data_IF_210399046987
#
_entry.id   IF_210399046987
#
_cell.length_a   1.000
_cell.length_b   1.000
_cell.length_c   1.000
_cell.angle_alpha   90.00
_cell.angle_beta   90.00
_cell.angle_gamma   90.00
#
_symmetry.space_group_name_H-M   'P 1'
#
loop_
_entity.id
_entity.type
_entity.pdbx_description
1 polymer ?
#
# COMPACT_ATOMS: atom_id res chain seq x y z
N UNK A 1 1.46 -14.36 2.28
CA UNK A 1 0.53 -12.86 2.29
C UNK A 1 1.72 -12.04 1.57
N UNK A 2 0.88 -11.10 0.95
CA UNK A 2 0.78 -9.91 0.07
C UNK A 2 1.70 -9.05 1.05
N UNK A 3 2.91 -8.28 1.26
CA UNK A 3 3.20 -7.31 2.06
C UNK A 3 2.92 -5.84 1.34
N UNK A 4 2.66 -4.75 2.45
CA UNK A 4 1.56 -3.80 1.80
C UNK A 4 2.35 -2.66 1.31
N UNK A 5 2.17 -1.49 0.63
CA UNK A 5 2.73 -0.19 0.89
C UNK A 5 2.23 0.49 2.14
N UNK A 6 2.74 1.71 2.07
CA UNK A 6 2.98 3.00 3.11
C UNK A 6 1.91 3.46 3.11
N UNK A 7 1.66 4.15 4.20
CA UNK A 7 0.38 5.15 4.39
C UNK A 7 0.65 6.42 5.02
N UNK A 8 0.00 7.70 4.55
CA UNK A 8 0.61 9.11 4.57
C UNK A 8 -0.84 9.44 5.09
N UNK A 9 -0.80 10.16 6.16
CA UNK A 9 -1.47 11.50 6.53
C UNK A 9 -0.55 12.88 6.83
N UNK A 10 -1.68 13.55 6.63
CA UNK A 10 -1.07 15.16 6.73
C UNK A 10 -2.41 16.28 7.35
N UNK A 11 -1.87 17.08 8.21
CA UNK A 11 -3.26 18.09 8.41
C UNK A 11 -2.22 19.36 8.50
N UNK A 12 -3.43 20.56 8.60
CA UNK A 12 -2.46 22.01 8.28
C UNK A 12 -3.70 22.83 9.16
N UNK A 13 -2.91 23.44 10.28
CA UNK A 13 -3.55 24.68 11.04
C UNK A 13 -4.44 23.64 11.59
N UNK A 14 -4.82 23.01 12.69
CA UNK A 14 -5.59 22.36 13.68
C UNK A 14 -5.32 22.52 15.03
N UNK A 15 -5.90 22.55 16.06
CA UNK A 15 -5.40 22.59 17.34
C UNK A 15 -5.36 21.07 17.67
N UNK A 16 -6.01 19.95 17.27
CA UNK A 16 -5.56 18.46 17.51
C UNK A 16 -4.37 17.68 16.43
N UNK A 17 -3.86 18.39 15.86
CA UNK A 17 -3.09 18.03 14.46
C UNK A 17 -2.39 16.53 15.20
N UNK A 18 -1.46 16.27 16.32
CA UNK A 18 -1.10 15.16 16.50
C UNK A 18 -1.85 14.29 17.25
N UNK A 19 -3.00 14.43 17.50
CA UNK A 19 -4.51 13.41 17.79
C UNK A 19 -4.89 13.05 16.00
N UNK A 20 -5.07 13.97 15.21
CA UNK A 20 -5.50 13.31 14.08
C UNK A 20 -4.89 12.52 13.48
N UNK A 21 -3.46 12.94 13.21
CA UNK A 21 -2.58 12.33 12.36
C UNK A 21 -2.02 11.05 13.15
N UNK A 22 -2.26 10.97 14.56
CA UNK A 22 -2.68 9.55 15.35
C UNK A 22 -3.56 8.65 14.78
N UNK A 23 -5.11 8.90 14.34
CA UNK A 23 -6.23 8.32 14.00
C UNK A 23 -6.14 8.23 12.33
N UNK A 24 -5.78 8.98 12.03
CA UNK A 24 -5.47 9.01 10.14
C UNK A 24 -4.96 7.72 10.06
N UNK A 25 -3.36 7.51 10.74
CA UNK A 25 -2.40 6.73 10.98
C UNK A 25 -2.88 5.25 10.98
N UNK A 26 -3.97 5.60 12.36
CA UNK A 26 -3.95 4.16 12.64
C UNK A 26 -5.78 3.68 11.94
N UNK A 27 -6.15 4.58 11.37
CA UNK A 27 -7.25 4.21 10.05
C UNK A 27 -6.44 3.36 8.97
N UNK A 28 -5.41 4.30 8.51
CA UNK A 28 -4.59 3.46 7.79
C UNK A 28 -3.22 2.16 8.58
N UNK A 29 -3.48 1.41 9.22
CA UNK A 29 -2.55 0.43 9.75
C UNK A 29 -2.66 -0.63 8.53
N UNK A 30 -3.48 -0.99 8.53
CA UNK A 30 -3.34 -2.02 6.81
C UNK A 30 -2.14 -1.92 6.24
N UNK A 31 -1.92 -0.87 5.69
CA UNK A 31 -0.81 -0.47 4.67
C UNK A 31 0.28 -0.57 5.80
N UNK A 32 0.70 0.24 6.65
CA UNK A 32 2.22 -0.36 7.04
C UNK A 32 2.40 -0.72 8.66
N UNK A 33 2.94 -1.85 9.28
CA UNK A 33 2.97 -1.97 10.42
C UNK A 33 4.21 -2.71 11.31
N UNK A 34 5.30 -1.67 10.54
CA UNK A 34 6.79 -1.92 10.61
C UNK A 34 7.01 -1.04 11.88
N UNK A 35 6.67 0.31 11.23
CA UNK A 35 6.96 1.08 12.12
C UNK A 35 5.80 2.27 11.54
N UNK A 36 5.86 3.90 12.77
CA UNK A 36 4.72 4.58 12.44
C UNK A 36 5.72 5.91 13.18
N UNK A 37 5.34 6.81 12.49
CA UNK A 37 6.07 8.38 13.13
C UNK A 37 5.30 9.39 12.74
N UNK A 38 5.20 10.56 13.66
CA UNK A 38 4.69 11.63 13.68
C UNK A 38 5.44 12.87 13.88
N UNK A 39 5.05 13.67 13.11
CA UNK A 39 5.93 15.17 12.94
C UNK A 39 5.06 16.29 13.13
N UNK A 40 5.19 17.02 14.01
CA UNK A 40 4.25 18.61 14.14
C UNK A 40 5.18 19.07 14.21
N UNK A 41 4.60 20.67 14.04
CA UNK A 41 5.29 21.48 13.70
C UNK A 41 4.49 22.88 14.73
N UNK A 42 5.50 23.62 15.50
CA UNK A 42 4.59 25.00 16.35
C UNK A 42 5.45 26.24 16.03
N UNK A 43 5.34 27.48 16.63
CA UNK A 43 6.34 28.31 17.13
C UNK A 43 7.72 28.19 17.79
N UNK A 44 7.97 27.17 18.61
CA UNK A 44 8.84 26.96 19.07
C UNK A 44 9.76 25.74 18.14
N UNK A 45 9.23 25.01 16.96
CA UNK A 45 10.41 24.22 16.18
C UNK A 45 9.60 23.10 15.75
N UNK A 46 10.14 21.87 15.18
CA UNK A 46 9.59 21.11 15.11
C UNK A 46 9.70 19.78 16.19
N UNK A 47 8.63 19.08 16.33
CA UNK A 47 8.67 17.41 17.15
C UNK A 47 8.04 16.52 16.15
N UNK A 48 9.11 15.82 17.38
CA UNK A 48 8.70 14.25 16.45
C UNK A 48 8.71 13.41 17.55
N UNK A 49 8.03 12.29 16.58
CA UNK A 49 7.99 11.06 17.40
C UNK A 49 7.93 9.70 16.38
N UNK A 50 8.54 8.64 16.42
CA UNK A 50 8.81 7.29 15.99
C UNK A 50 9.39 6.68 16.16
N UNK A 51 9.01 5.19 15.98
CA UNK A 51 9.43 4.02 16.58
C UNK A 51 8.75 2.75 15.95
N UNK A 52 9.63 1.65 15.48
CA UNK A 52 9.00 0.44 15.51
C UNK A 52 7.97 -0.48 16.14
N UNK A 53 6.80 -0.39 15.67
CA UNK A 53 5.52 -1.20 16.19
C UNK A 53 4.22 -0.88 15.00
N UNK A 54 2.98 -1.22 15.88
CA UNK A 54 1.68 -0.37 15.20
C UNK A 54 1.47 1.06 16.32
N UNK A 55 1.18 1.70 15.36
CA UNK A 55 0.20 2.96 15.83
C UNK A 55 -0.17 3.04 17.17
N UNK A 56 -0.34 2.20 17.95
CA UNK A 56 -1.33 2.61 18.93
C UNK A 56 0.01 1.81 20.21
N UNK A 57 1.01 0.69 19.70
CA UNK A 57 2.36 0.64 20.26
C UNK A 57 3.29 1.88 20.61
N UNK A 58 3.40 2.32 19.34
CA UNK A 58 4.31 3.61 19.12
C UNK A 58 3.81 4.80 19.98
N UNK A 59 2.56 5.02 19.89
CA UNK A 59 2.28 6.77 20.56
C UNK A 59 1.09 6.37 22.29
N UNK A 60 1.57 6.74 22.78
CA UNK A 60 1.07 6.58 24.39
C UNK A 60 0.30 7.81 24.37
N UNK A 61 -0.81 8.19 24.92
CA UNK A 61 -1.43 9.78 25.37
C UNK A 61 0.38 10.96 25.80
N UNK A 62 1.23 10.27 26.81
CA UNK A 62 1.85 11.24 27.26
C UNK A 62 3.14 11.57 25.87
N UNK A 63 3.27 10.57 24.92
CA UNK A 63 3.69 11.05 23.30
C UNK A 63 3.53 12.04 22.52
N UNK A 64 1.68 11.83 22.91
CA UNK A 64 0.92 12.89 21.29
C UNK A 64 0.86 13.72 22.28
N UNK A 65 0.87 14.19 24.02
CA UNK A 65 1.21 15.57 24.45
C UNK A 65 2.39 16.57 24.08
N UNK A 66 3.35 15.38 23.89
CA UNK A 66 5.09 16.44 23.46
C UNK A 66 5.02 16.63 21.95
N UNK A 67 3.91 15.80 21.20
CA UNK A 67 3.93 16.49 19.71
C UNK A 67 2.64 17.56 19.67
N UNK A 68 3.73 18.69 19.99
CA UNK A 68 2.73 20.21 19.64
C UNK A 68 2.88 20.67 18.66
N UNK A 69 1.85 21.53 18.07
CA UNK A 69 1.64 21.99 17.19
C UNK A 69 0.41 21.91 16.58
N UNK A 70 0.54 22.70 15.11
CA UNK A 70 -1.29 22.81 14.65
C UNK A 70 -0.93 22.08 13.03
N UNK A 71 0.24 21.76 12.66
CA UNK A 71 0.65 21.19 11.25
C UNK A 71 1.03 19.96 11.28
N UNK A 72 0.62 18.73 11.18
CA UNK A 72 1.29 17.51 11.26
C UNK A 72 1.24 16.77 10.21
N UNK A 73 2.50 15.87 9.73
CA UNK A 73 2.66 14.98 8.78
C UNK A 73 2.91 13.59 9.88
N UNK A 74 2.25 12.54 9.04
CA UNK A 74 2.35 11.16 9.45
C UNK A 74 2.82 10.04 8.63
N UNK A 75 3.37 8.92 8.85
CA UNK A 75 3.30 7.96 8.44
C UNK A 75 3.47 6.26 9.17
N UNK A 76 2.92 4.94 8.07
CA UNK A 76 2.87 4.13 8.78
C UNK A 76 3.81 3.39 7.17
N UNK A 77 4.65 2.75 8.01
CA UNK A 77 5.88 2.10 7.21
C UNK A 77 5.79 0.62 6.80
N UNK A 78 5.62 0.12 6.04
CA UNK A 78 5.88 -1.20 4.98
C UNK A 78 7.33 -1.20 4.25
N UNK A 79 8.43 -1.98 4.63
CA UNK A 79 9.42 -1.80 3.92
C UNK A 79 9.22 -2.06 2.14
N UNK A 80 9.53 -1.37 1.20
CA UNK A 80 9.36 -1.55 0.01
C UNK A 80 10.74 -1.67 -0.59
N UNK A 81 11.67 -0.43 0.03
CA UNK A 81 13.21 -0.46 -0.04
C UNK A 81 13.98 -0.14 0.95
N UNK A 82 15.00 -0.64 1.37
CA UNK A 82 15.78 -0.70 2.29
C UNK A 82 14.92 -2.01 3.50
N UNK A 83 15.78 -2.33 4.49
CA UNK A 83 15.81 -3.18 5.87
C UNK A 83 14.49 -2.23 6.80
N UNK A 84 14.11 -3.48 8.16
CA UNK A 84 12.36 -3.10 8.58
C UNK A 84 13.97 -2.75 9.70
N UNK A 85 13.90 -1.11 9.83
CA UNK A 85 15.00 -0.58 10.64
C UNK A 85 14.87 0.62 11.28
N UNK A 86 14.58 1.15 12.36
CA UNK A 86 14.77 2.12 13.39
C UNK A 86 15.20 3.33 12.19
N UNK A 87 16.01 3.09 11.56
CA UNK A 87 16.59 4.25 10.72
C UNK A 87 15.90 4.82 9.40
N UNK A 88 14.80 3.47 9.13
CA UNK A 88 14.20 3.70 7.85
C UNK A 88 12.99 4.40 8.20
N UNK A 89 12.67 4.24 9.66
CA UNK A 89 10.99 4.90 10.20
C UNK A 89 10.91 6.29 9.50
N UNK A 90 9.97 6.60 9.08
CA UNK A 90 9.19 7.89 8.24
C UNK A 90 7.96 8.83 9.55
N UNK A 91 8.21 9.75 9.60
CA UNK A 91 8.70 11.20 8.46
C UNK A 91 10.12 10.94 8.70
N UNK A 92 11.38 11.47 8.07
CA UNK A 92 12.52 11.83 7.65
C UNK A 92 12.31 13.24 8.06
N UNK A 93 13.63 13.65 8.55
CA UNK A 93 13.51 14.77 9.24
C UNK A 93 15.19 15.30 9.20
N UNK A 94 15.76 16.14 8.04
CA UNK A 94 16.61 17.45 7.88
C UNK A 94 16.87 18.67 8.34
N UNK A 95 17.84 19.24 9.19
CA UNK A 95 18.19 19.94 9.58
C UNK A 95 19.21 20.73 8.45
N UNK A 96 18.92 22.19 8.20
CA UNK A 96 19.53 22.99 6.94
C UNK A 96 19.04 24.08 6.54
N UNK A 97 20.11 25.19 7.00
CA UNK A 97 20.55 26.61 7.15
C UNK A 97 19.04 27.26 8.44
N UNK A 98 18.99 26.48 9.55
CA UNK A 98 17.99 26.77 10.60
C UNK A 98 17.01 26.51 10.58
N UNK A 99 16.35 25.63 9.45
CA UNK A 99 15.27 25.55 9.20
C UNK A 99 15.12 23.50 9.05
N UNK A 100 14.64 23.17 9.83
CA UNK A 100 13.74 21.84 9.93
C UNK A 100 12.80 21.16 8.96
N UNK A 101 13.17 20.21 8.03
CA UNK A 101 12.44 19.57 7.06
C UNK A 101 12.26 18.12 7.07
N UNK A 102 10.53 17.83 7.21
CA UNK A 102 10.00 16.71 7.58
C UNK A 102 9.40 16.21 5.92
N UNK A 103 10.17 14.48 5.82
CA UNK A 103 9.38 13.89 5.03
C UNK A 103 8.66 12.80 5.03
N UNK A 104 7.46 12.84 4.78
CA UNK A 104 7.14 11.29 4.74
C UNK A 104 6.68 10.84 2.84
N UNK A 105 7.30 9.35 2.73
CA UNK A 105 6.61 9.25 1.14
C UNK A 105 6.31 7.78 1.32
N UNK A 106 5.15 7.61 0.24
CA UNK A 106 4.54 6.21 0.00
C UNK A 106 5.07 6.01 -1.50
N UNK A 107 5.86 4.79 -1.61
CA UNK A 107 6.36 4.86 -3.45
C UNK A 107 7.39 4.64 -3.57
N UNK A 108 7.95 4.33 -4.49
CA UNK A 108 9.22 3.99 -4.75
C UNK A 108 10.41 3.89 -6.13
N UNK A 109 11.23 4.96 -5.92
CA UNK A 109 11.97 5.95 -6.82
C UNK A 109 13.14 4.76 -7.19
N UNK A 110 12.53 4.62 -8.52
CA UNK A 110 13.05 3.66 -9.75
C UNK A 110 14.20 4.05 -10.04
N UNK A 111 14.62 5.16 -10.08
CA UNK A 111 16.53 5.70 -10.71
C UNK A 111 16.98 6.45 -9.21
N UNK A 112 16.45 5.39 -8.12
CA UNK A 112 17.10 6.16 -6.73
C UNK A 112 18.38 5.62 -6.72
N UNK A 113 19.16 4.08 -6.87
CA UNK A 113 20.35 3.80 -7.03
C UNK A 113 21.41 4.91 -7.91
N UNK A 114 20.85 5.84 -9.25
CA UNK A 114 21.81 6.25 -10.00
C UNK A 114 21.79 7.57 -9.60
N UNK A 115 20.43 8.51 -8.79
CA UNK A 115 20.55 9.25 -8.25
C UNK A 115 22.12 9.76 -6.95
N UNK A 116 21.60 8.06 -6.09
CA UNK A 116 22.73 8.10 -5.17
C UNK A 116 23.69 8.02 -5.32
N UNK A 117 24.53 7.23 -6.61
CA UNK A 117 25.47 7.70 -7.02
C UNK A 117 26.37 8.66 -7.44
N UNK A 118 25.15 9.26 -8.25
CA UNK A 118 25.61 11.01 -8.18
C UNK A 118 25.79 11.69 -7.62
N UNK A 119 25.30 11.49 -5.98
CA UNK A 119 25.15 12.64 -4.99
C UNK A 119 26.36 12.07 -4.31
N UNK A 120 26.59 10.87 -4.09
CA UNK A 120 28.09 10.31 -3.21
C UNK A 120 29.08 10.72 -4.55
N UNK A 121 29.39 11.07 -5.67
CA UNK A 121 30.34 11.33 -6.33
C UNK A 121 30.12 13.21 -6.05
N UNK A 122 29.77 13.80 -5.44
CA UNK A 122 29.75 15.04 -5.18
C UNK A 122 29.80 15.10 -3.49
N UNK A 123 30.20 14.52 -2.74
CA UNK A 123 30.02 14.31 -1.51
C UNK A 123 29.56 14.14 -0.42
N UNK A 124 27.93 13.58 -1.01
CA UNK A 124 26.70 13.28 -0.39
C UNK A 124 26.93 12.14 0.43
N UNK A 125 26.40 12.19 2.01
CA UNK A 125 26.62 11.10 2.67
C UNK A 125 24.94 10.68 3.44
N UNK A 126 24.93 9.37 3.05
CA UNK A 126 24.05 8.75 3.31
C UNK A 126 23.80 7.69 4.63
N UNK A 127 23.21 7.92 5.56
CA UNK A 127 22.66 7.31 6.79
C UNK A 127 22.02 6.30 6.79
N UNK A 128 21.11 5.86 5.20
CA UNK A 128 19.93 4.57 5.19
C UNK A 128 20.00 4.32 4.29
N UNK A 129 19.41 3.11 3.47
CA UNK A 129 19.03 2.13 2.24
C UNK A 129 18.14 2.78 2.14
N UNK A 130 16.94 3.86 2.05
CA UNK A 130 15.99 4.22 1.83
C UNK A 130 16.17 5.38 0.57
N UNK A 131 15.13 4.85 -0.47
CA UNK A 131 14.79 5.97 -1.58
C UNK A 131 14.27 7.23 -1.58
N UNK A 132 13.63 7.64 -0.14
CA UNK A 132 13.31 8.95 0.67
C UNK A 132 14.68 9.68 0.83
N UNK A 133 15.70 9.30 1.47
CA UNK A 133 16.91 9.73 1.80
C UNK A 133 17.74 10.35 0.40
N UNK A 134 17.62 9.87 -0.69
CA UNK A 134 17.67 10.56 -1.85
C UNK A 134 17.24 11.27 -2.45
N UNK A 135 15.99 11.94 -2.00
CA UNK A 135 15.05 13.21 -2.78
C UNK A 135 15.50 14.00 -1.94
N UNK A 136 15.55 13.67 0.09
CA UNK A 136 15.61 14.53 1.15
C UNK A 136 16.90 15.29 0.21
N UNK A 137 18.32 15.05 -0.41
CA UNK A 137 19.27 15.08 -0.96
C UNK A 137 19.34 16.10 -1.94
N UNK A 138 18.00 15.40 -2.97
CA UNK A 138 17.97 16.48 -3.85
C UNK A 138 17.22 18.15 -3.39
N UNK A 139 16.81 18.19 -2.55
CA UNK A 139 15.44 18.64 -2.05
C UNK A 139 16.49 20.13 -1.16
N UNK A 140 17.58 19.70 -0.43
CA UNK A 140 18.43 20.05 0.10
C UNK A 140 19.68 21.17 -0.56
N UNK A 141 19.58 20.26 -1.75
CA UNK A 141 20.92 20.81 -2.81
C UNK A 141 19.88 22.26 -3.77
N UNK A 142 18.32 22.17 -3.74
CA UNK A 142 17.16 23.15 -4.43
C UNK A 142 16.97 24.42 -3.51
N UNK A 143 17.33 23.61 -2.72
CA UNK A 143 16.62 24.92 -1.17
C UNK A 143 18.16 25.98 -0.71
N UNK A 144 19.03 25.75 -1.40
CA UNK A 144 20.03 26.89 -1.40
C UNK A 144 20.01 28.04 -2.23
N UNK A 145 19.06 27.99 -2.89
CA UNK A 145 18.46 28.98 -3.73
C UNK A 145 17.46 29.05 -4.27
N UNK A 146 16.06 28.49 -4.37
CA UNK A 146 14.97 28.32 -3.63
C UNK A 146 14.30 28.19 -2.58
N UNK A 147 12.99 28.84 -2.37
CA UNK A 147 11.93 28.13 -1.61
C UNK A 147 11.36 27.06 -1.61
N UNK A 148 10.77 26.66 -0.48
CA UNK A 148 10.40 24.95 -0.75
C UNK A 148 9.70 24.54 -1.55
N UNK A 149 8.53 25.13 -1.78
CA UNK A 149 7.49 24.92 -3.26
C UNK A 149 8.41 24.23 -4.42
N UNK A 150 9.38 25.44 -4.77
CA UNK A 150 10.29 25.37 -6.36
C UNK A 150 11.39 24.43 -5.60
N UNK A 151 12.04 24.26 -4.60
CA UNK A 151 12.57 23.32 -4.43
C UNK A 151 12.08 22.04 -4.40
N UNK A 152 10.87 21.53 -4.48
CA UNK A 152 10.11 19.76 -4.29
C UNK A 152 10.11 19.80 -5.72
N UNK A 153 9.47 21.43 -6.62
CA UNK A 153 8.88 20.88 -7.81
C UNK A 153 10.51 20.04 -8.47
N UNK A 154 11.58 20.89 -8.50
CA UNK A 154 13.27 20.74 -8.90
C UNK A 154 13.24 19.55 -8.41
N UNK A 155 13.31 18.81 -7.14
CA UNK A 155 13.57 17.77 -6.57
C UNK A 155 13.09 16.82 -7.66
N UNK A 156 11.56 16.87 -7.69
CA UNK A 156 10.95 15.73 -8.38
C UNK A 156 11.26 15.72 -9.95
N UNK A 157 11.52 16.67 -10.42
CA UNK A 157 11.89 16.82 -11.80
C UNK A 157 13.24 15.73 -12.30
N UNK A 158 13.97 15.52 -11.29
CA UNK A 158 14.82 14.60 -11.25
C UNK A 158 14.49 13.23 -11.07
N UNK A 159 13.03 12.59 -10.23
CA UNK A 159 13.05 11.43 -9.72
C UNK A 159 12.11 10.59 -11.07
N UNK A 160 12.10 9.27 -11.29
CA UNK A 160 11.15 8.55 -12.24
C UNK A 160 10.89 7.19 -10.98
N UNK A 161 9.48 7.15 -11.18
CA UNK A 161 8.67 6.23 -10.52
C UNK A 161 7.61 6.46 -9.54
N UNK A 162 7.28 5.99 -9.01
CA UNK A 162 6.05 5.93 -7.94
C UNK A 162 6.36 6.76 -6.65
N UNK A 163 5.54 7.84 -6.17
CA UNK A 163 6.19 8.45 -5.20
C UNK A 163 4.54 9.63 -5.08
N UNK A 164 4.15 9.55 -3.38
CA UNK A 164 3.65 10.61 -3.21
C UNK A 164 4.40 10.83 -1.75
N UNK A 165 4.51 12.62 -1.69
CA UNK A 165 5.23 13.00 -0.66
C UNK A 165 4.00 13.65 0.35
N UNK A 166 4.27 13.90 1.61
CA UNK A 166 4.35 14.93 2.28
C UNK A 166 5.73 15.52 2.95
N UNK A 167 5.65 16.83 2.47
CA UNK A 167 6.86 17.33 2.86
C UNK A 167 6.34 18.59 3.84
N UNK A 168 6.79 18.91 4.98
CA UNK A 168 6.41 20.04 5.79
C UNK A 168 7.60 21.07 6.27
N UNK A 169 8.24 22.14 6.26
CA UNK A 169 9.06 22.90 7.06
C UNK A 169 8.10 24.15 7.38
N UNK A 170 8.75 24.68 8.76
CA UNK A 170 8.06 25.86 9.22
C UNK A 170 6.40 25.82 9.08
N UNK A 171 6.04 27.03 8.45
CA UNK A 171 4.02 26.73 8.24
C UNK A 171 3.98 26.32 6.82
N UNK A 172 4.41 25.47 6.24
CA UNK A 172 4.59 25.40 4.65
C UNK A 172 4.14 23.45 4.81
N UNK A 173 3.53 23.40 4.80
CA UNK A 173 2.88 21.90 4.01
C UNK A 173 2.66 21.32 2.14
N UNK A 174 3.63 20.95 1.80
CA UNK A 174 3.50 20.52 0.85
C UNK A 174 3.12 18.94 0.27
N UNK A 175 2.36 18.86 -0.53
CA UNK A 175 1.64 17.56 -0.62
C UNK A 175 2.14 17.23 -2.13
N UNK A 176 2.38 16.03 -2.88
CA UNK A 176 2.93 15.81 -3.92
C UNK A 176 2.64 14.77 -4.39
N UNK A 177 1.85 14.44 -5.89
CA UNK A 177 1.66 13.27 -6.71
C UNK A 177 2.42 13.01 -7.79
N UNK A 178 3.29 11.68 -7.78
CA UNK A 178 3.83 11.36 -9.33
C UNK A 178 3.09 11.54 -10.21
N UNK A 179 3.69 12.24 -11.54
CA UNK A 179 2.75 12.26 -12.70
C UNK A 179 1.71 11.02 -13.23
N UNK A 180 2.44 9.93 -13.63
CA UNK A 180 1.65 8.64 -13.01
C UNK A 180 0.54 8.63 -12.38
N UNK A 181 0.57 9.37 -11.13
CA UNK A 181 -0.24 8.98 -10.28
C UNK A 181 -0.36 7.25 -9.67
N UNK A 182 0.55 6.58 -9.19
CA UNK A 182 0.75 5.09 -9.57
C UNK A 182 0.17 4.85 -8.01
N UNK A 183 0.34 6.00 -7.00
CA UNK A 183 -0.31 5.20 -5.66
C UNK A 183 -1.24 6.43 -5.08
N UNK A 184 -2.57 6.09 -4.14
CA UNK A 184 -3.51 6.81 -4.06
C UNK A 184 -2.83 8.62 -2.98
N UNK A 185 -3.50 9.47 -3.28
CA UNK A 185 -3.52 11.03 -2.34
C UNK A 185 -4.40 11.42 -2.30
N UNK A 186 -5.28 11.89 -1.51
CA UNK A 186 -6.86 12.34 -1.20
C UNK A 186 -6.69 13.39 -0.41
N UNK A 187 -7.30 14.44 -0.85
CA UNK A 187 -7.36 15.95 -0.17
C UNK A 187 -9.32 15.65 0.37
N UNK A 188 -8.80 16.11 1.47
CA UNK A 188 -10.40 16.25 2.21
C UNK A 188 -10.25 17.81 3.39
N UNK A 189 -11.30 18.02 4.05
CA UNK A 189 -11.45 18.98 5.12
C UNK A 189 -11.72 18.40 6.39
N UNK A 190 -11.34 19.08 6.93
CA UNK A 190 -11.64 18.82 9.31
C UNK A 190 -11.81 20.15 9.70
N UNK A 191 -12.65 20.62 9.93
CA UNK A 191 -13.21 21.66 10.43
C UNK A 191 -12.77 23.06 9.65
N UNK A 192 -12.26 22.95 8.33
CA UNK A 192 -11.64 24.11 7.66
C UNK A 192 -10.32 23.75 7.48
N UNK A 193 -9.38 22.91 7.97
CA UNK A 193 -8.35 22.53 7.74
C UNK A 193 -8.26 21.65 6.72
N UNK A 194 -7.35 22.01 5.38
CA UNK A 194 -6.63 20.89 4.79
C UNK A 194 -6.32 19.76 5.12
N UNK A 195 -6.78 18.52 4.96
CA UNK A 195 -6.28 17.10 5.51
C UNK A 195 -5.85 16.42 4.33
N UNK A 196 -4.80 15.62 4.39
CA UNK A 196 -4.11 14.42 3.30
C UNK A 196 -4.24 13.27 3.68
N UNK A 197 -4.40 12.26 2.82
CA UNK A 197 -4.24 10.89 3.09
C UNK A 197 -4.17 9.96 2.03
N UNK A 198 -3.54 8.55 2.48
CA UNK A 198 -3.30 8.05 1.13
C UNK A 198 -4.30 6.88 1.13
N UNK A 199 -5.67 7.20 1.52
CA UNK A 199 -6.76 6.42 1.83
C UNK A 199 -7.62 7.26 2.61
N UNK A 200 -9.36 7.41 1.23
CA UNK A 200 -10.53 8.23 2.18
C UNK A 200 -10.79 6.94 3.70
N UNK A 201 -10.86 6.11 4.06
CA UNK A 201 -11.03 5.56 5.21
C UNK A 201 -10.41 6.43 6.89
N UNK A 202 -9.35 7.21 6.19
CA UNK A 202 -9.01 8.06 7.20
C UNK A 202 -10.01 9.02 8.03
N UNK A 203 -10.34 10.10 6.49
CA UNK A 203 -11.22 10.66 6.23
C UNK A 203 -12.73 10.05 6.95
N UNK A 204 -13.17 9.11 6.98
CA UNK A 204 -14.57 8.31 7.50
C UNK A 204 -14.10 8.44 8.91
N UNK A 205 -12.80 8.05 9.51
CA UNK A 205 -12.63 7.99 10.51
C UNK A 205 -12.59 9.11 11.85
N UNK A 206 -12.48 10.27 10.90
CA UNK A 206 -12.16 11.63 11.56
C UNK A 206 -13.10 12.65 11.02
N UNK A 207 -14.13 11.77 10.20
CA UNK A 207 -15.88 12.49 10.17
C UNK A 207 -14.90 13.79 9.10
N UNK A 208 -13.98 13.67 8.66
CA UNK A 208 -13.45 14.93 7.67
C UNK A 208 -14.42 14.59 6.20
N UNK A 209 -14.72 16.02 5.56
CA UNK A 209 -15.09 15.79 4.69
C UNK A 209 -14.05 15.40 2.91
N UNK A 210 -14.42 14.16 2.43
CA UNK A 210 -13.59 14.47 1.46
C UNK A 210 -13.99 15.06 0.07
N UNK A 211 -12.86 15.57 -0.25
CA UNK A 211 -12.77 16.42 -1.18
C UNK A 211 -12.63 16.46 -3.00
N UNK A 212 -11.27 16.26 -2.57
CA UNK A 212 -11.09 15.19 -4.17
C UNK A 212 -9.84 14.62 -4.08
N UNK A 213 -9.29 13.34 -5.23
CA UNK A 213 -7.95 13.33 -5.39
C UNK A 213 -7.40 14.16 -5.58
N UNK A 214 -5.79 14.14 -5.04
CA UNK A 214 -4.65 14.53 -5.95
C UNK A 214 -4.38 14.42 -6.99
N UNK A 215 -4.55 15.41 -7.92
CA UNK A 215 -4.13 14.59 -9.66
C UNK A 215 -3.02 14.47 -9.72
N UNK A 216 -2.67 13.24 -10.89
CA UNK A 216 -1.11 12.77 -11.07
C UNK A 216 -0.50 13.95 -11.93
N UNK A 217 0.84 13.80 -11.13
CA UNK A 217 1.77 15.36 -11.15
C UNK A 217 0.93 16.17 -10.47
N UNK A 218 0.39 16.77 -9.42
CA UNK A 218 -0.13 17.98 -8.90
C UNK A 218 1.02 17.93 -7.84
N UNK A 219 1.38 19.21 -7.18
CA UNK A 219 2.15 19.65 -6.36
C UNK A 219 0.78 20.62 -5.41
N UNK A 220 0.25 20.44 -4.37
CA UNK A 220 -0.56 21.18 -3.94
C UNK A 220 0.40 21.65 -2.01
N UNK A 221 0.44 22.80 -2.12
CA UNK A 221 1.51 24.03 -0.87
C UNK A 221 0.21 24.50 -0.23
N UNK A 222 0.01 24.49 1.19
CA UNK A 222 -0.67 25.19 2.04
C UNK A 222 -0.31 25.72 3.10
N UNK A 223 0.01 26.64 3.18
CA UNK A 223 0.46 27.85 3.92
C UNK A 223 0.12 28.94 4.76
N UNK A 224 0.48 30.03 5.09
CA UNK A 224 0.03 31.11 5.64
C UNK A 224 -1.37 32.18 4.83
N UNK A 225 -0.74 31.79 3.10
CA UNK A 225 -1.11 32.77 2.33
C UNK A 225 -2.54 31.96 1.27
N UNK A 226 -2.85 30.42 2.39
CA UNK A 226 -3.42 29.65 1.33
C UNK A 226 -3.81 28.38 0.89
N UNK A 227 -4.24 28.11 0.01
CA UNK A 227 -3.93 26.75 -0.85
C UNK A 227 -3.53 26.96 -1.96
N UNK A 228 -2.47 26.68 -2.12
CA UNK A 228 -2.05 26.59 -4.20
C UNK A 228 -1.95 25.46 -4.64
N UNK A 229 -2.61 25.27 -6.14
CA UNK A 229 -2.27 23.87 -6.75
C UNK A 229 -0.85 23.97 -8.09
N UNK A 230 -0.44 22.99 -7.87
CA UNK A 230 0.18 23.35 -9.37
C UNK A 230 0.67 22.03 -9.89
N UNK A 231 1.15 22.49 -11.11
CA UNK A 231 1.75 20.64 -12.07
C UNK A 231 3.05 20.90 -11.11
N UNK A 232 3.81 19.67 -11.40
CA UNK A 232 4.92 19.60 -11.26
C UNK A 232 5.36 20.05 -12.88
N UNK A 233 7.01 19.98 -12.96
CA UNK A 233 7.64 20.20 -13.95
C UNK A 233 7.67 18.90 -14.47
N UNK A 234 8.28 19.04 -16.26
CA UNK A 234 8.53 18.20 -16.95
C UNK A 234 7.65 17.21 -17.43
N UNK A 235 7.32 15.99 -18.01
CA UNK A 235 7.05 15.05 -19.17
C UNK A 235 5.91 14.41 -18.36
N UNK A 236 4.52 14.47 -18.69
CA UNK A 236 3.67 14.04 -18.19
C UNK A 236 2.83 12.72 -19.12
N UNK A 237 2.57 11.79 -18.42
CA UNK A 237 1.81 10.84 -19.45
C UNK A 237 0.61 11.33 -19.99
N UNK A 238 0.18 10.74 -20.74
CA UNK A 238 -1.57 11.63 -21.47
C UNK A 238 -2.46 10.50 -21.21
N UNK A 239 -1.82 9.26 -20.24
CA UNK A 239 -3.00 8.71 -19.24
C UNK A 239 -2.26 8.40 -18.01
N UNK A 240 -3.02 8.95 -16.87
CA UNK A 240 -2.70 7.85 -15.85
C UNK A 240 -1.93 6.23 -15.64
N UNK A 241 -1.55 6.06 -15.00
CA UNK A 241 -1.22 4.53 -14.87
C UNK A 241 -1.02 4.14 -13.06
N UNK A 242 -2.27 4.44 -12.46
CA UNK A 242 -2.93 4.25 -11.19
C UNK A 242 -2.54 2.71 -10.97
N UNK A 243 -1.94 2.09 -9.81
CA UNK A 243 -1.84 0.97 -8.99
C UNK A 243 -2.98 -0.10 -9.29
N UNK A 244 -3.79 -0.61 -10.56
CA UNK A 244 -4.61 -1.55 -9.74
C UNK A 244 -4.92 -2.73 -9.06
N UNK A 245 -3.98 -2.56 -8.21
CA UNK A 245 -3.60 -3.26 -7.04
C UNK A 245 -3.97 -2.97 -5.59
N UNK A 246 -4.22 -1.72 -5.81
CA UNK A 246 -5.05 -1.04 -4.61
C UNK A 246 -6.00 -1.28 -4.57
N UNK A 247 -7.11 -1.30 -6.07
CA UNK A 247 -8.65 -1.97 -5.97
C UNK A 247 -8.83 -3.52 -5.36
N UNK A 248 -7.82 -4.50 -5.61
CA UNK A 248 -7.37 -6.13 -5.78
C UNK A 248 -7.22 -6.15 -4.57
N UNK A 249 -6.45 -5.50 -3.55
CA UNK A 249 -6.23 -5.63 -2.59
C UNK A 249 -5.80 -5.00 -1.28
N UNK A 250 -4.67 -3.97 -1.89
CA UNK A 250 -4.56 -3.21 -0.56
C UNK A 250 -5.27 -2.12 -0.31
N UNK A 251 -6.12 -1.68 -0.51
CA UNK A 251 -7.03 -0.27 0.21
C UNK A 251 -8.09 -0.56 0.61
N UNK A 252 -8.59 -0.49 2.00
CA UNK A 252 -9.80 -0.61 2.42
C UNK A 252 -10.71 -0.61 1.62
N UNK A 253 -11.83 -1.83 1.93
CA UNK A 253 -12.92 -2.06 0.43
C UNK A 253 -13.91 -0.79 1.11
N UNK A 254 -13.99 0.06 2.37
CA UNK A 254 -14.68 0.95 2.69
C UNK A 254 -14.19 2.37 1.62
N UNK A 255 -12.97 2.37 1.49
CA UNK A 255 -12.63 3.24 0.80
C UNK A 255 -12.70 3.74 -0.83
N UNK A 256 -12.72 4.98 -0.58
CA UNK A 256 -12.67 5.49 -2.43
C UNK A 256 -11.29 5.87 -2.95
N UNK A 257 -10.79 4.93 -3.96
CA UNK A 257 -9.66 5.35 -4.41
C UNK A 257 -9.69 5.62 -5.95
N UNK A 258 -8.77 6.17 -6.17
CA UNK A 258 -9.00 6.82 -8.06
C UNK A 258 -10.15 6.74 -8.49
N UNK A 259 -10.82 7.23 -8.33
CA UNK A 259 -12.62 7.64 -8.33
C UNK A 259 -12.73 6.20 -8.43
N UNK A 260 -13.05 5.02 -7.60
CA UNK A 260 -13.55 4.14 -7.33
C UNK A 260 -13.67 3.59 -6.15
N UNK A 261 -15.08 3.42 -6.03
CA UNK A 261 -14.93 2.54 -4.41
C UNK A 261 -15.23 1.15 -4.78
N UNK A 262 -14.03 0.81 -3.79
CA UNK A 262 -13.38 -0.62 -3.54
C UNK A 262 -13.92 -1.55 -3.58
N UNK A 263 -15.08 -1.57 -2.50
CA UNK A 263 -16.23 -2.26 -2.41
C UNK A 263 -16.39 -2.42 -3.79
N UNK A 264 -17.46 -1.85 -4.03
CA UNK A 264 -18.18 -1.95 -5.40
C UNK A 264 -16.76 -3.13 -6.59
N UNK A 265 -15.98 -2.16 -6.85
CA UNK A 265 -14.87 -2.82 -7.35
C UNK A 265 -14.54 -4.63 -7.67
N UNK A 266 -14.20 -4.57 -6.22
CA UNK A 266 -13.85 -5.98 -6.05
C UNK A 266 -15.05 -7.38 -5.57
N UNK A 267 -16.69 -6.59 -5.50
CA UNK A 267 -17.81 -7.15 -5.85
C UNK A 267 -17.95 -7.20 -7.45
N UNK A 268 -17.90 -6.51 -8.55
CA UNK A 268 -17.79 -6.97 -9.72
C UNK A 268 -16.35 -7.60 -10.19
N UNK A 269 -15.44 -7.78 -9.84
CA UNK A 269 -14.24 -8.33 -9.99
C UNK A 269 -14.95 -10.13 -9.80
N UNK A 270 -15.80 -10.46 -8.83
CA UNK A 270 -16.11 -11.59 -8.20
C UNK A 270 -17.40 -12.20 -9.33
N UNK A 271 -18.11 -10.98 -9.36
CA UNK A 271 -18.94 -11.05 -10.55
C UNK A 271 -18.54 -11.68 -12.16
N UNK A 272 -17.44 -10.68 -12.89
CA UNK A 272 -16.60 -11.00 -13.98
C UNK A 272 -16.71 -12.57 -14.12
N UNK A 273 -15.63 -12.87 -12.77
CA UNK A 273 -14.76 -14.11 -12.78
C UNK A 273 -15.77 -15.22 -12.60
N UNK A 274 -17.17 -15.04 -12.13
CA UNK A 274 -18.31 -16.35 -12.26
C UNK A 274 -18.57 -16.25 -14.01
N UNK A 275 -18.68 -15.17 -14.53
CA UNK A 275 -19.14 -15.49 -15.70
C UNK A 275 -17.79 -15.97 -16.55
N UNK A 276 -16.73 -16.00 -16.26
CA UNK A 276 -15.80 -17.01 -16.76
C UNK A 276 -15.79 -18.13 -16.74
N UNK A 277 -15.92 -18.57 -15.39
CA UNK A 277 -15.34 -19.80 -15.10
C UNK A 277 -16.75 -19.99 -13.61
N UNK A 278 -17.33 -20.67 -13.52
CA UNK A 278 -18.42 -21.44 -12.24
C UNK A 278 -18.53 -22.41 -11.90
N UNK A 279 -17.75 -23.23 -11.21
CA UNK A 279 -17.77 -25.26 -11.19
C UNK A 279 -18.89 -25.06 -10.49
N UNK A 280 -19.39 -26.70 -11.08
CA UNK A 280 -20.70 -27.61 -10.03
C UNK A 280 -19.61 -27.50 -8.76
N UNK A 281 -20.77 -26.88 -7.89
CA UNK A 281 -20.05 -26.93 -6.24
C UNK A 281 -21.24 -26.81 -5.29
N UNK A 282 -21.40 -27.03 -3.87
CA UNK A 282 -22.12 -27.16 -2.87
C UNK A 282 -22.49 -25.34 -2.29
N UNK A 283 -21.23 -24.65 -2.61
CA UNK A 283 -21.36 -23.60 -2.21
C UNK A 283 -20.16 -22.91 -2.05
N UNK A 284 -20.45 -21.22 -2.69
CA UNK A 284 -19.44 -20.37 -2.42
C UNK A 284 -18.57 -19.99 -1.36
N UNK A 285 -17.20 -20.21 -0.83
CA UNK A 285 -17.02 -19.57 0.47
C UNK A 285 -15.36 -18.65 0.01
N UNK A 286 -15.51 -17.32 0.99
CA UNK A 286 -14.47 -16.45 0.93
C UNK A 286 -13.27 -16.76 1.48
N UNK A 287 -11.76 -16.74 1.00
CA UNK A 287 -10.94 -16.69 1.77
C UNK A 287 -10.67 -15.14 2.42
N UNK A 288 -11.02 -15.34 4.21
CA UNK A 288 -10.59 -14.09 4.52
C UNK A 288 -9.49 -13.79 4.88
N UNK A 289 -9.63 -12.06 5.10
CA UNK A 289 -11.03 -11.15 4.64
C UNK A 289 -10.94 -10.58 3.15
N UNK A 290 -9.88 -11.28 2.50
CA UNK A 290 -9.23 -10.33 0.99
C UNK A 290 -10.19 -10.67 0.13
N UNK A 291 -10.58 -12.09 0.29
CA UNK A 291 -11.82 -13.05 -0.46
C UNK A 291 -12.84 -12.01 -0.58
N UNK A 292 -13.09 -11.86 0.62
CA UNK A 292 -14.95 -11.69 1.30
C UNK A 292 -16.00 -11.05 -0.11
N UNK A 293 -15.41 -9.91 -0.35
CA UNK A 293 -16.12 -9.05 -1.09
C UNK A 293 -16.56 -9.89 -2.65
N UNK A 294 -15.21 -10.09 -3.34
CA UNK A 294 -15.46 -11.07 -5.13
C UNK A 294 -16.43 -11.83 -4.52
N UNK A 295 -16.10 -12.68 -3.73
CA UNK A 295 -17.05 -14.10 -3.11
C UNK A 295 -18.76 -13.78 -3.06
N UNK A 296 -18.91 -12.43 -2.52
CA UNK A 296 -20.33 -12.54 -2.66
C UNK A 296 -20.59 -11.68 -4.20
N UNK A 297 -19.58 -11.22 -5.03
CA UNK A 297 -20.08 -11.02 -6.37
C UNK A 297 -20.34 -12.28 -7.07
N UNK A 298 -19.52 -13.16 -6.67
CA UNK A 298 -19.18 -14.60 -7.99
C UNK A 298 -20.88 -15.41 -7.48
N UNK A 299 -21.19 -15.28 -5.69
CA UNK A 299 -21.95 -16.15 -5.73
C UNK A 299 -23.23 -16.07 -5.74
N UNK A 300 -23.18 -14.61 -6.13
CA UNK A 300 -24.03 -13.40 -6.51
C UNK A 300 -24.82 -13.39 -8.11
N UNK A 301 -23.47 -13.80 -9.25
CA UNK A 301 -23.80 -14.17 -10.64
C UNK A 301 -24.08 -15.46 -10.59
N UNK A 302 -23.65 -16.26 -9.87
CA UNK A 302 -23.46 -18.07 -9.79
C UNK A 302 -24.69 -18.19 -9.80
N UNK A 303 -25.90 -17.66 -8.81
CA UNK A 303 -26.78 -18.21 -8.00
C UNK A 303 -26.95 -19.38 -7.05
N UNK A 304 -25.67 -19.72 -6.46
CA UNK A 304 -24.74 -20.22 -5.78
C UNK A 304 -25.07 -19.59 -4.34
N UNK A 305 -25.48 -20.64 -2.77
CA UNK A 305 -25.04 -20.34 -1.70
C UNK A 305 -23.54 -19.84 -1.33
N UNK A 306 -23.78 -18.66 -0.33
CA UNK A 306 -22.35 -18.10 0.14
C UNK A 306 -22.34 -18.60 1.34
N UNK A 307 -21.32 -18.86 2.01
CA UNK A 307 -21.21 -19.07 3.15
C UNK A 307 -19.52 -19.07 3.59
N UNK A 308 -19.58 -18.74 4.90
CA UNK A 308 -18.49 -18.21 6.03
C UNK A 308 -18.27 -19.78 6.57
N UNK A 309 -17.61 -20.41 5.49
CA UNK A 309 -17.15 -21.72 6.52
C UNK A 309 -15.60 -21.80 6.51
N UNK A 310 -14.99 -20.30 6.40
CA UNK A 310 -13.71 -19.96 7.19
C UNK A 310 -13.45 -18.80 8.08
N UNK A 311 -13.46 -19.03 9.23
CA UNK A 311 -13.68 -17.59 10.27
C UNK A 311 -12.28 -17.57 11.00
N UNK A 312 -12.42 -16.38 10.49
CA UNK A 312 -10.91 -15.64 11.30
C UNK A 312 -11.04 -15.16 12.27
N UNK A 313 -10.18 -15.70 13.48
CA UNK A 313 -9.84 -14.92 14.90
C UNK A 313 -9.69 -13.40 14.66
N UNK A 314 -10.35 -13.04 15.24
CA UNK A 314 -10.37 -11.46 15.69
C UNK A 314 -9.54 -11.16 16.73
N UNK A 315 -9.69 -11.87 17.54
CA UNK A 315 -9.20 -12.02 19.14
C UNK A 315 -7.44 -12.12 19.09
N UNK A 316 -7.25 -12.83 18.16
CA UNK A 316 -5.59 -13.22 17.74
C UNK A 316 -4.64 -12.46 17.25
N UNK A 317 -4.34 -11.19 17.54
CA UNK A 317 -3.19 -10.17 16.81
C UNK A 317 -2.53 -10.56 15.90
N UNK A 318 -2.15 -9.83 14.92
CA UNK A 318 -0.18 -10.34 14.25
C UNK A 318 0.50 -10.22 15.66
N UNK A 319 1.04 -11.87 15.67
CA UNK A 319 1.99 -12.10 16.78
C UNK A 319 3.36 -11.59 15.94
N UNK A 320 4.05 -10.41 16.36
CA UNK A 320 4.86 -10.07 16.19
C UNK A 320 6.20 -10.64 16.58
N UNK A 321 7.20 -11.31 15.97
CA UNK A 321 8.36 -11.84 16.06
C UNK A 321 8.17 -13.06 16.74
N UNK A 322 7.95 -14.31 16.24
CA UNK A 322 7.96 -15.21 17.07
C UNK A 322 9.16 -15.81 16.82
N UNK A 323 9.96 -15.96 17.56
CA UNK A 323 11.75 -16.83 17.59
C UNK A 323 11.85 -18.28 16.89
N UNK A 324 10.82 -19.21 16.83
CA UNK A 324 10.68 -20.27 16.29
C UNK A 324 9.99 -20.77 14.62
N UNK A 325 10.72 -21.67 14.29
CA UNK A 325 9.50 -21.67 13.15
C UNK A 325 8.13 -22.15 13.55
N UNK A 326 8.10 -22.89 14.66
CA UNK A 326 7.02 -24.17 15.15
C UNK A 326 5.74 -22.96 15.41
N UNK A 327 6.37 -21.93 16.30
CA UNK A 327 5.55 -21.28 16.77
C UNK A 327 4.64 -20.27 15.81
N UNK A 328 5.66 -19.88 14.59
CA UNK A 328 5.03 -19.12 13.25
C UNK A 328 3.96 -19.99 12.67
N UNK A 329 4.21 -21.41 12.50
CA UNK A 329 3.27 -22.30 12.45
C UNK A 329 1.60 -22.11 12.89
N UNK A 330 2.12 -22.40 14.63
CA UNK A 330 1.24 -22.30 15.14
C UNK A 330 0.46 -21.32 15.07
N UNK A 331 1.35 -20.04 15.18
CA UNK A 331 0.32 -18.45 14.71
C UNK A 331 -0.48 -18.41 13.55
N UNK A 332 -0.13 -19.00 12.10
CA UNK A 332 -1.15 -19.43 11.63
C UNK A 332 -2.15 -20.29 11.34
N UNK A 333 -2.05 -21.12 12.49
CA UNK A 333 -3.02 -21.67 12.62
C UNK A 333 -4.19 -21.54 13.36
N UNK A 334 -3.84 -20.81 14.44
CA UNK A 334 -5.05 -19.85 15.27
C UNK A 334 -5.35 -18.86 14.62
N UNK A 335 -5.08 -18.35 13.48
CA UNK A 335 -5.66 -17.36 12.81
C UNK A 335 -7.34 -17.65 11.56
N UNK A 336 -7.24 -18.16 11.46
CA UNK A 336 -8.01 -18.58 10.43
C UNK A 336 -8.28 -20.06 10.51
N UNK A 337 -9.88 -20.58 10.81
CA UNK A 337 -10.25 -21.99 11.54
C UNK A 337 -11.46 -22.60 10.18
N UNK A 338 -11.70 -23.51 9.56
CA UNK A 338 -12.68 -24.12 9.38
C UNK A 338 -13.64 -24.13 9.93
N UNK A 339 -15.18 -24.21 9.23
CA UNK A 339 -16.02 -25.01 10.27
C UNK A 339 -16.68 -26.29 9.80
N UNK A 340 -15.95 -27.10 10.58
CA UNK A 340 -15.61 -28.60 9.90
C UNK A 340 -17.04 -29.43 9.59
N UNK A 341 -18.23 -28.83 10.34
CA UNK A 341 -19.46 -29.38 9.91
C UNK A 341 -20.22 -28.90 8.28
N UNK A 342 -19.30 -28.02 7.81
CA UNK A 342 -19.93 -27.04 6.27
C UNK A 342 -18.54 -27.67 5.72
N UNK A 343 -17.83 -28.67 6.03
CA UNK A 343 -16.84 -29.01 4.99
C UNK A 343 -17.01 -30.35 4.68
N UNK A 344 -17.03 -31.32 5.50
CA UNK A 344 -17.05 -32.58 5.19
C UNK A 344 -18.41 -32.80 4.17
N UNK A 345 -17.54 -33.66 3.10
CA UNK A 345 -18.58 -34.27 2.43
C UNK A 345 -18.75 -33.22 1.29
N UNK A 346 -18.12 -31.95 1.08
CA UNK A 346 -18.85 -30.60 0.20
C UNK A 346 -17.51 -30.47 -0.81
N UNK A 347 -18.34 -30.33 -1.91
CA UNK A 347 -17.79 -29.49 -3.17
C UNK A 347 -18.16 -27.96 -2.69
N UNK A 348 -16.37 -27.45 -2.98
CA UNK A 348 -16.27 -26.27 -2.25
C UNK A 348 -16.16 -24.85 -3.74
N UNK A 349 -16.24 -23.77 -3.75
CA UNK A 349 -15.50 -23.19 -4.22
C UNK A 349 -14.79 -22.17 -3.41
N UNK A 350 -13.16 -21.58 -3.32
CA UNK A 350 -12.95 -20.92 -2.77
C UNK A 350 -12.69 -19.86 -3.55
N UNK A 351 -13.36 -18.48 -3.19
CA UNK A 351 -12.82 -17.09 -3.89
C UNK A 351 -11.66 -16.15 -2.82
N UNK A 352 -10.46 -15.68 -3.56
CA UNK A 352 -9.70 -14.87 -3.18
C UNK A 352 -9.21 -13.90 -3.98
N UNK A 353 -8.67 -12.59 -3.55
CA UNK A 353 -7.91 -11.77 -4.54
C UNK A 353 -6.79 -12.22 -5.18
N UNK A 354 -5.72 -13.07 -4.81
CA UNK A 354 -4.59 -13.26 -5.55
C UNK A 354 -3.80 -14.54 -4.92
N UNK A 355 -3.09 -14.75 -5.98
CA UNK A 355 -1.80 -15.87 -5.41
C UNK A 355 -1.09 -15.81 -5.96
N UNK A 356 0.38 -15.53 -4.86
CA UNK A 356 1.45 -14.61 -5.19
C UNK A 356 2.73 -15.92 -5.35
N UNK A 357 3.00 -16.20 -3.70
CA UNK A 357 3.97 -17.47 -3.74
C UNK A 357 3.33 -18.90 -3.55
N UNK A 358 1.42 -19.01 -3.33
CA UNK A 358 0.76 -19.82 -3.03
C UNK A 358 1.25 -20.87 -2.03
N UNK A 359 2.33 -20.67 -1.03
CA UNK A 359 2.07 -21.38 0.12
C UNK A 359 1.21 -21.19 1.09
N UNK A 360 0.57 -20.41 1.51
CA UNK A 360 -0.38 -20.07 2.59
C UNK A 360 -1.63 -20.70 1.78
N UNK A 361 -2.03 -20.61 0.28
CA UNK A 361 -3.12 -21.84 -0.19
C UNK A 361 -2.99 -22.83 -0.29
N UNK A 362 -2.05 -23.40 -0.53
CA UNK A 362 -1.55 -24.89 0.20
C UNK A 362 -2.23 -24.97 1.22
N UNK A 363 -1.16 -24.92 2.42
CA UNK A 363 -1.77 -25.28 3.63
C UNK A 363 -3.17 -25.21 3.98
N UNK A 364 -3.73 -24.52 3.66
CA UNK A 364 -4.89 -24.15 3.53
C UNK A 364 -6.12 -24.97 3.20
N UNK A 365 -5.70 -25.35 1.75
CA UNK A 365 -6.37 -26.69 0.78
C UNK A 365 -6.26 -28.03 1.76
N UNK A 366 -4.92 -27.88 1.96
CA UNK A 366 -4.69 -29.14 2.34
C UNK A 366 -5.46 -29.36 3.72
N UNK A 367 -5.51 -28.21 4.66
CA UNK A 367 -6.49 -28.53 5.88
C UNK A 367 -8.54 -28.74 5.75
N UNK A 368 -8.82 -28.06 4.54
CA UNK A 368 -9.93 -28.56 3.74
C UNK A 368 -10.04 -30.11 3.59
N UNK A 369 -9.06 -30.69 2.99
CA UNK A 369 -8.84 -32.03 2.24
C UNK A 369 -8.74 -32.85 3.78
N UNK A 370 -7.71 -32.43 4.87
CA UNK A 370 -8.09 -33.47 5.67
C UNK A 370 -9.38 -33.47 6.89
N UNK A 371 -10.10 -32.46 6.69
CA UNK A 371 -11.61 -32.00 7.03
C UNK A 371 -12.77 -33.03 6.31
N UNK A 372 -12.18 -32.99 5.44
CA UNK A 372 -13.25 -34.28 4.14
C UNK A 372 -13.87 -33.56 3.11
N UNK A 373 -13.15 -32.17 2.30
CA UNK A 373 -13.57 -32.12 1.76
C UNK A 373 -13.92 -32.79 0.54
N UNK A 374 -14.75 -32.83 -0.50
CA UNK A 374 -15.28 -34.00 -1.22
C UNK A 374 -14.60 -33.01 -2.61
N UNK A 375 -14.03 -32.00 -3.14
CA UNK A 375 -14.29 -31.21 -4.01
C UNK A 375 -13.76 -30.02 -3.68
N UNK A 376 -12.46 -29.64 -3.77
CA UNK A 376 -12.27 -27.65 -3.65
C UNK A 376 -11.35 -27.32 -4.82
N UNK A 377 -12.22 -26.28 -5.78
CA UNK A 377 -11.96 -25.35 -6.42
C UNK A 377 -11.79 -24.17 -6.02
N UNK A 378 -10.77 -23.30 -6.77
CA UNK A 378 -9.97 -22.01 -7.04
C UNK A 378 -10.65 -20.90 -7.76
N UNK A 379 -11.11 -20.19 -7.42
CA UNK A 379 -11.35 -18.85 -7.97
C UNK A 379 -10.43 -17.36 -7.68
N UNK A 380 -9.78 -17.09 -8.20
CA UNK A 380 -8.83 -15.47 -8.04
C UNK A 380 -9.36 -14.54 -9.09
N UNK A 381 -9.63 -13.31 -8.04
CA UNK A 381 -10.57 -12.23 -8.36
C UNK A 381 -9.71 -11.07 -9.11
N UNK A 382 -8.44 -11.67 -10.01
CA UNK A 382 -7.10 -10.94 -10.38
C UNK A 382 -6.46 -11.75 -11.74
N UNK A 383 -5.90 -11.38 -11.79
CA UNK A 383 -4.99 -12.20 -13.43
C UNK A 383 -3.90 -12.63 -12.36
N UNK A 384 -2.70 -14.02 -13.12
CA UNK A 384 -1.95 -14.34 -12.63
C UNK A 384 -0.75 -13.58 -12.34
N UNK A 385 -0.38 -13.14 -11.06
CA UNK A 385 1.26 -12.35 -11.02
C UNK A 385 2.25 -12.63 -11.21
N UNK A 386 2.84 -12.59 -12.53
CA UNK A 386 4.28 -13.33 -13.39
C UNK A 386 5.02 -12.07 -13.50
N UNK A 387 4.89 -10.90 -13.05
CA UNK A 387 6.22 -10.27 -13.37
C UNK A 387 6.34 -8.92 -12.02
N UNK A 388 7.57 -8.98 -11.29
CA UNK A 388 7.66 -8.22 -10.34
C UNK A 388 7.01 -7.08 -10.07
N UNK A 389 7.15 -5.85 -9.13
CA UNK A 389 6.34 -4.88 -9.02
C UNK A 389 8.21 -3.47 -8.77
N UNK A 390 7.79 -2.16 -9.79
CA UNK A 390 8.94 -1.44 -9.41
C UNK A 390 8.55 -0.67 -9.04
N UNK A 391 7.23 -0.33 -8.69
CA UNK A 391 6.63 1.08 -8.30
C UNK A 391 5.95 1.09 -6.66
N UNK A 392 6.39 -0.10 -6.21
CA UNK A 392 5.88 0.19 -4.19
C UNK A 392 5.56 -1.07 -3.47
N UNK A 393 5.02 -2.30 -4.89
CA UNK A 393 4.71 -3.39 -4.17
C UNK A 393 5.80 -4.34 -3.88
N UNK A 394 5.52 -5.53 -2.93
CA UNK A 394 6.49 -6.28 -2.26
C UNK A 394 6.57 -7.28 -3.05
N UNK A 395 6.66 -7.34 -4.56
CA UNK A 395 6.88 -8.93 -5.68
C UNK A 395 8.27 -8.16 -6.49
N UNK A 396 9.23 -8.57 -5.26
CA UNK A 396 10.26 -8.08 -5.11
C UNK A 396 10.98 -8.97 -6.36
N UNK A 397 10.93 -10.52 -6.68
CA UNK A 397 11.01 -11.00 -7.80
C UNK A 397 10.50 -12.14 -8.52
N UNK A 398 11.13 -12.64 -9.75
CA UNK A 398 10.41 -13.48 -10.54
C UNK A 398 10.86 -14.65 -9.65
N UNK A 399 11.35 -15.22 -9.10
CA UNK A 399 11.62 -16.20 -8.57
C UNK A 399 10.91 -16.66 -7.39
N UNK A 400 9.90 -15.84 -6.90
CA UNK A 400 8.83 -16.10 -6.05
C UNK A 400 7.46 -16.19 -6.20
N UNK A 401 7.26 -15.84 -7.76
CA UNK A 401 6.36 -15.91 -8.05
C UNK A 401 5.77 -17.12 -8.70
N UNK A 402 4.44 -17.52 -8.33
CA UNK A 402 4.37 -19.21 -8.35
C UNK A 402 3.77 -19.03 -9.89
N UNK A 403 3.18 -17.82 -10.54
CA UNK A 403 2.68 -17.99 -12.07
C UNK A 403 3.66 -17.87 -12.95
N UNK A 404 5.10 -17.19 -12.45
CA UNK A 404 6.15 -16.77 -13.76
C UNK A 404 6.95 -18.26 -13.53
N UNK A 405 6.73 -19.14 -12.49
CA UNK A 405 7.79 -20.06 -12.12
C UNK A 405 6.62 -21.79 -12.72
N UNK A 406 5.72 -21.94 -12.61
CA UNK A 406 4.89 -22.87 -12.63
C UNK A 406 3.47 -22.46 -14.27
N UNK A 407 3.26 -23.42 -14.78
CA UNK A 407 2.06 -23.97 -15.80
C UNK A 407 1.10 -24.23 -15.20
N UNK A 408 -0.74 -23.61 -15.34
CA UNK A 408 -1.57 -23.82 -14.67
C UNK A 408 -1.78 -25.12 -14.39
N UNK A 409 -1.16 -26.01 -15.06
CA UNK A 409 -1.94 -27.39 -14.53
C UNK A 409 -0.35 -27.85 -13.44
N UNK A 410 0.63 -27.10 -13.48
CA UNK A 410 1.52 -27.53 -12.31
C UNK A 410 0.98 -27.03 -10.64
N UNK A 411 0.29 -25.65 -11.22
CA UNK A 411 -0.09 -24.97 -9.79
C UNK A 411 -1.33 -25.37 -9.51
N UNK A 412 -2.14 -26.04 -10.47
CA UNK A 412 -3.26 -27.09 -9.95
C UNK A 412 -2.91 -28.41 -9.18
N UNK A 413 -2.46 -29.12 -9.46
CA UNK A 413 -1.55 -30.32 -8.77
C UNK A 413 -0.59 -29.75 -7.43
N UNK A 414 -0.08 -28.40 -7.77
CA UNK A 414 0.86 -27.76 -6.27
C UNK A 414 -0.06 -27.47 -5.33
N UNK A 415 -1.07 -26.97 -5.61
CA UNK A 415 -2.04 -26.59 -4.49
C UNK A 415 -3.04 -27.99 -4.39
N UNK A 416 -3.09 -28.84 -5.13
CA UNK A 416 -3.82 -29.96 -4.56
C UNK A 416 -5.29 -29.93 -4.88
N UNK A 417 -6.19 -28.73 -5.86
CA UNK A 417 -6.98 -28.81 -5.88
C UNK A 417 -8.04 -29.06 -7.45
N UNK A 418 -9.31 -29.26 -7.54
CA UNK A 418 -9.76 -29.92 -8.55
C UNK A 418 -9.92 -29.04 -9.57
N UNK A 419 -9.98 -27.28 -9.55
CA UNK A 419 -9.73 -26.76 -10.35
C UNK A 419 -9.20 -25.36 -10.15
N UNK A 420 -8.72 -24.29 -10.70
CA UNK A 420 -8.15 -23.20 -10.35
C UNK A 420 -8.41 -22.65 -11.68
N UNK A 421 -8.93 -21.16 -11.80
CA UNK A 421 -9.43 -20.29 -12.76
C UNK A 421 -8.99 -18.56 -11.60
N UNK A 422 -8.24 -18.16 -12.63
CA UNK A 422 -7.84 -16.79 -12.89
C UNK A 422 -8.82 -15.22 -13.18
N UNK A 423 -9.16 -14.92 -12.72
CA UNK A 423 -9.93 -13.54 -13.63
C UNK A 423 -8.92 -13.41 -14.45
N UNK A 424 -9.48 -12.98 -16.14
CA UNK A 424 -8.79 -12.26 -17.01
C UNK A 424 -8.46 -10.84 -16.96
N UNK A 425 -7.46 -10.54 -17.78
CA UNK A 425 -7.36 -9.50 -17.55
C UNK A 425 -8.51 -7.88 -18.36
N UNK A 426 -8.81 -9.23 -18.83
CA UNK A 426 -10.17 -7.91 -19.39
C UNK A 426 -11.21 -7.92 -18.61
N UNK A 427 -11.31 -9.21 -17.69
CA UNK A 427 -12.48 -9.15 -16.88
C UNK A 427 -12.58 -8.38 -15.66
N UNK A 428 -10.81 -7.74 -15.32
CA UNK A 428 -10.00 -7.15 -14.33
C UNK A 428 -10.56 -5.70 -15.05
N UNK A 429 -10.24 -5.30 -16.06
CA UNK A 429 -10.90 -3.86 -16.67
C UNK A 429 -11.84 -3.51 -16.66
N UNK A 430 -13.25 -4.90 -16.93
CA UNK A 430 -14.26 -4.27 -16.72
C UNK A 430 -15.33 -4.02 -15.42
N UNK A 431 -14.23 -4.42 -14.66
CA UNK A 431 -14.48 -4.38 -13.07
C UNK A 431 -14.34 -2.74 -12.36
N UNK A 432 -13.68 -1.87 -13.69
CA UNK A 432 -13.43 -0.97 -12.85
C UNK A 432 -13.75 0.44 -14.08
N UNK A 433 -14.66 1.69 -13.40
CA UNK A 433 -15.06 2.56 -14.57
C UNK A 433 -13.79 3.08 -15.50
N UNK A 434 -12.64 3.25 -15.07
CA UNK A 434 -11.76 4.07 -15.71
C UNK A 434 -10.07 2.83 -16.31
N UNK A 435 -10.85 1.84 -17.14
CA UNK A 435 -9.73 0.59 -17.65
C UNK A 435 -8.82 1.21 -17.80
N UNK A 436 -8.57 2.03 -18.64
CA UNK A 436 -7.22 3.07 -19.43
C UNK A 436 -6.05 3.56 -18.50
N UNK A 437 -6.14 3.74 -17.45
CA UNK A 437 -5.89 4.54 -16.49
C UNK A 437 -5.31 3.85 -15.40
N UNK A 438 -4.91 2.21 -15.43
CA UNK A 438 -4.25 1.22 -14.47
C UNK A 438 -3.09 0.68 -14.92
N UNK A 439 -2.07 0.76 -14.26
CA UNK A 439 -0.96 -0.23 -13.96
C UNK A 439 -0.99 -1.45 -13.68
N UNK A 440 -0.99 -2.58 -15.36
CA UNK A 440 -1.12 -3.79 -15.10
C UNK A 440 0.18 -4.42 -15.11
N UNK A 441 1.50 -3.83 -14.64
CA UNK A 441 2.54 -3.91 -15.14
C UNK A 441 3.01 -5.65 -14.71
N UNK A 442 2.57 -5.71 -13.22
CA UNK A 442 2.46 -7.27 -12.44
C UNK A 442 2.05 -8.21 -13.34
N UNK A 443 1.18 -8.20 -14.00
CA UNK A 443 -0.06 -9.24 -14.73
C UNK A 443 0.97 -9.58 -16.33
N UNK A 444 1.32 -8.20 -17.31
CA UNK A 444 1.26 -8.10 -18.33
C UNK A 444 2.78 -8.14 -18.98
N UNK A 445 3.96 -7.38 -17.38
CA UNK A 445 5.22 -6.81 -17.77
C UNK A 445 5.43 -5.48 -18.38
N UNK A 446 4.44 -4.31 -18.48
CA UNK A 446 4.28 -3.74 -19.77
C UNK A 446 4.20 -2.22 -18.33
N UNK A 447 5.80 -1.97 -18.45
CA UNK A 447 6.21 -0.71 -17.11
C UNK A 447 6.24 0.74 -17.88
N UNK A 448 5.40 1.50 -17.50
CA UNK A 448 5.56 2.57 -17.71
C UNK A 448 6.49 3.09 -17.22
N UNK A 449 7.59 3.21 -16.25
CA UNK A 449 8.68 3.45 -16.32
C UNK A 449 9.92 2.30 -16.18
N UNK A 450 10.56 2.47 -17.43
CA UNK A 450 11.50 0.57 -16.89
C UNK A 450 12.86 1.00 -15.87
N UNK A 451 12.92 0.00 -15.15
CA UNK A 451 13.88 0.08 -14.55
C UNK A 451 14.95 -1.09 -14.63
N UNK A 452 16.05 -0.90 -15.36
CA UNK A 452 17.26 -1.61 -15.03
C UNK A 452 17.86 -1.78 -13.74
N UNK A 453 18.31 -3.34 -13.44
CA UNK A 453 18.43 -3.17 -11.66
C UNK A 453 18.12 -2.86 -10.60
N UNK A 454 16.84 -2.69 -10.31
CA UNK A 454 15.96 -2.64 -9.89
C UNK A 454 15.67 -3.99 -8.49
N UNK A 455 16.45 -3.83 -7.89
CA UNK A 455 16.09 -4.58 -6.73
C UNK A 455 16.19 -4.03 -5.12
N UNK A 456 15.33 -4.66 -4.17
CA UNK A 456 15.02 -4.30 -2.94
C UNK A 456 16.30 -3.69 -2.09
N UNK A 457 16.96 -4.22 -2.51
CA UNK A 457 18.30 -3.78 -1.26
C UNK A 457 19.45 -3.12 -2.06
N UNK A 458 18.69 -2.96 -3.21
CA UNK A 458 20.12 -2.27 -4.39
C UNK A 458 20.61 -1.00 -3.34
N UNK A 459 20.18 -0.35 -2.70
CA UNK A 459 20.77 1.14 -1.85
C UNK A 459 21.27 0.60 -0.90
N UNK A 460 21.19 -1.03 -0.16
CA UNK A 460 21.75 -1.06 1.40
C UNK A 460 23.83 -0.96 0.55
N UNK A 461 24.50 -0.41 2.01
CA UNK A 461 25.73 -0.63 1.98
C UNK A 461 25.96 -2.17 2.32
N UNK A 462 26.50 -3.08 1.07
CA UNK A 462 26.68 -4.33 1.47
C UNK A 462 27.99 -4.25 2.31
N UNK A 463 27.91 -4.61 4.04
CA UNK A 463 28.85 -4.63 4.60
C UNK A 463 29.84 -5.55 4.38
N UNK A 464 30.93 -5.55 3.66
CA UNK A 464 32.11 -6.31 3.44
C UNK A 464 32.92 -7.03 4.45
#
# INVERSE_FOLDING_TARGET
>A
MIRHECGLFGIYDHDDAARLAYFGLYAQQHRGQESAGIVTVDKDGMHDHKSMGLVPDVFSEEVLRRLTGRTAIGHVRYSTTGSASQRNAQPFIAHFKGQDIALAHNGNIVNAAELRAELENEGAIFATGNDSEVFMHLLVRSLRHKDLPEAVAEACSRLKGAYCFLVLSGSTLVAVRDPYGFHPLALGRLDGSPVFASETCAFDLLEADYERAVEPGEMIVVDTLGEHSSRLPGPHPAKPRQCIFELVYFARPDSYVFNEQVYVCRKQMGWQLAHESTPDVDFIMPFPDSGVYSAVGFAQCAELPYEHAMIRNHYVGRTFIQPTQSMRNFGVRVKINPVRAMIEGKRICIVDDSIVRGTTMMTRVKKLRELGAKEVHIRISSPPVKFPCHYGVDFSSRGELIAAQCKMDEIVKRLDVDSLHYLSIDGLLRSVMHSDSFCLACFNGDYAVPCEGCAKFSLECKRS
#
